data_IF_355412566604
#
_entry.id   IF_355412566604
#
_cell.length_a   1.000
_cell.length_b   1.000
_cell.length_c   1.000
_cell.angle_alpha   90.00
_cell.angle_beta   90.00
_cell.angle_gamma   90.00
#
_symmetry.space_group_name_H-M   'P 1'
#
loop_
_entity.id
_entity.type
_entity.pdbx_description
1 polymer ?
#
# COMPACT_ATOMS: atom_id res chain seq x y z
N UNK A 1 -14.39 -8.17 10.70
CA UNK A 1 -12.55 -8.45 10.37
C UNK A 1 -12.13 -7.41 11.33
N UNK A 2 -12.19 -7.41 12.43
CA UNK A 2 -11.86 -6.57 13.63
C UNK A 2 -10.42 -7.45 14.36
N UNK A 3 -9.69 -6.67 15.09
CA UNK A 3 -8.84 -7.24 15.76
C UNK A 3 -7.65 -8.14 15.18
N UNK A 4 -6.99 -7.77 13.57
CA UNK A 4 -6.24 -8.71 13.61
C UNK A 4 -4.97 -7.71 13.80
N UNK A 5 -4.51 -8.98 14.40
CA UNK A 5 -2.81 -8.53 14.93
C UNK A 5 -1.96 -8.93 14.66
N UNK A 6 -1.07 -7.45 14.28
CA UNK A 6 -0.02 -7.57 12.92
C UNK A 6 1.25 -7.30 13.94
N UNK A 7 2.30 -7.57 13.28
CA UNK A 7 3.84 -7.26 13.81
C UNK A 7 4.66 -6.23 12.70
N UNK A 8 4.75 -5.32 13.20
CA UNK A 8 5.45 -4.28 12.10
C UNK A 8 6.86 -4.33 12.46
N UNK A 9 8.12 -4.31 11.45
CA UNK A 9 9.12 -4.22 11.42
C UNK A 9 9.49 -3.12 10.96
N UNK A 10 10.56 -2.17 11.39
CA UNK A 10 10.87 -0.89 10.21
C UNK A 10 12.54 -0.84 10.39
N UNK A 11 12.52 -0.58 8.97
CA UNK A 11 14.39 -0.66 8.52
C UNK A 11 14.68 0.39 7.87
N UNK A 12 15.66 1.19 8.04
CA UNK A 12 16.10 2.46 7.31
C UNK A 12 17.40 2.11 6.26
N UNK A 13 17.29 2.31 5.14
CA UNK A 13 17.76 2.55 4.01
C UNK A 13 18.67 3.52 3.55
N UNK A 14 19.54 3.38 2.70
CA UNK A 14 19.96 4.15 2.20
C UNK A 14 19.18 5.61 1.27
N UNK A 15 18.00 5.20 0.83
CA UNK A 15 17.08 6.51 0.24
C UNK A 15 15.78 6.81 1.53
N UNK A 16 15.71 6.04 2.24
CA UNK A 16 14.26 6.50 3.53
C UNK A 16 14.19 5.17 4.02
N UNK A 17 12.59 5.23 4.38
CA UNK A 17 12.58 4.75 5.91
C UNK A 17 11.50 3.32 5.22
N UNK A 18 11.56 1.96 5.64
CA UNK A 18 10.43 0.99 5.23
C UNK A 18 9.70 0.20 6.35
N UNK A 19 8.45 -0.19 6.60
CA UNK A 19 7.69 -0.50 7.53
C UNK A 19 6.98 -1.39 7.04
N UNK A 20 7.68 -3.25 7.45
CA UNK A 20 7.06 -4.15 6.94
C UNK A 20 5.89 -4.98 7.97
N UNK A 21 4.27 -4.87 7.45
CA UNK A 21 3.63 -5.04 8.11
C UNK A 21 3.17 -6.43 7.82
N UNK A 22 3.15 -7.65 8.79
CA UNK A 22 2.56 -9.05 9.21
C UNK A 22 1.87 -9.02 9.39
N UNK A 23 0.38 -9.84 9.04
CA UNK A 23 -0.34 -10.07 10.39
C UNK A 23 -0.01 -11.17 10.83
N UNK A 24 -0.28 -11.58 12.06
CA UNK A 24 0.23 -12.50 13.37
C UNK A 24 -0.05 -14.17 12.54
N UNK A 25 -1.00 -14.12 11.72
CA UNK A 25 -1.67 -15.32 11.23
C UNK A 25 -1.33 -15.24 10.17
N UNK A 26 -0.50 -14.55 9.61
CA UNK A 26 -0.02 -14.72 8.49
C UNK A 26 -1.20 -14.88 7.20
N UNK A 27 -2.23 -14.20 7.21
CA UNK A 27 -3.46 -14.02 6.46
C UNK A 27 -2.95 -13.01 5.20
N UNK A 28 -1.99 -11.81 5.62
CA UNK A 28 -1.67 -10.54 4.67
C UNK A 28 -0.53 -10.28 5.17
N UNK A 29 0.27 -9.38 4.50
CA UNK A 29 1.48 -8.53 4.25
C UNK A 29 1.01 -7.40 3.68
N UNK A 30 1.85 -6.08 3.81
CA UNK A 30 2.13 -5.22 3.08
C UNK A 30 3.10 -4.26 3.48
N UNK A 31 3.99 -3.61 2.73
CA UNK A 31 4.74 -2.54 3.08
C UNK A 31 4.89 -1.15 2.93
N UNK A 32 4.99 -0.55 3.94
CA UNK A 32 5.13 1.39 3.58
C UNK A 32 6.35 1.73 3.34
N UNK A 33 7.08 2.48 2.48
CA UNK A 33 8.22 3.12 1.90
C UNK A 33 7.64 5.12 1.79
N UNK A 34 8.79 5.30 2.39
CA UNK A 34 8.78 6.80 2.65
C UNK A 34 10.22 7.04 2.42
N UNK A 35 10.42 8.00 1.46
CA UNK A 35 11.88 8.03 0.76
C UNK A 35 12.20 9.82 1.29
N UNK A 36 13.10 9.99 1.51
CA UNK A 36 13.83 11.19 1.92
C UNK A 36 14.07 12.28 1.08
N UNK A 37 13.41 12.30 -0.05
CA UNK A 37 13.12 13.14 -1.01
C UNK A 37 11.76 13.02 -1.59
N UNK A 38 10.88 12.62 -0.67
CA UNK A 38 9.32 12.81 -0.74
C UNK A 38 8.80 12.64 0.41
N UNK A 39 8.73 13.73 1.62
CA UNK A 39 8.36 13.11 2.74
C UNK A 39 6.68 13.55 2.79
N UNK A 40 6.23 13.64 1.67
CA UNK A 40 4.57 13.66 1.94
C UNK A 40 3.88 13.00 1.05
N UNK A 41 5.03 12.36 0.41
CA UNK A 41 3.87 10.39 -0.41
C UNK A 41 4.48 9.15 1.05
N UNK A 42 3.53 7.92 1.04
CA UNK A 42 3.86 7.39 1.47
C UNK A 42 3.62 5.98 0.19
N UNK A 43 4.19 5.27 0.22
CA UNK A 43 3.85 3.97 -1.23
C UNK A 43 4.06 2.95 -0.27
N UNK A 44 2.96 2.65 -0.64
CA UNK A 44 2.05 1.18 -0.39
C UNK A 44 2.27 0.03 -1.51
N UNK A 45 3.44 -0.61 -1.16
CA UNK A 45 4.10 -2.13 -1.83
C UNK A 45 3.57 -3.16 -1.16
N UNK A 46 3.90 -4.61 -1.82
CA UNK A 46 4.44 -5.71 -1.78
C UNK A 46 2.94 -6.73 -0.46
N UNK A 47 1.82 -5.56 -1.60
CA UNK A 47 0.37 -6.31 -0.62
C UNK A 47 0.60 -7.38 -0.88
N UNK A 48 -0.01 -8.79 0.15
CA UNK A 48 -0.47 -9.92 -0.39
C UNK A 48 -1.59 -10.54 0.93
N UNK A 49 -2.91 -11.13 0.05
CA UNK A 49 -3.47 -12.06 0.94
C UNK A 49 -3.19 -13.45 0.57
N UNK A 50 -3.23 -13.90 1.59
CA UNK A 50 -2.71 -15.20 1.42
C UNK A 50 -4.47 -16.31 0.93
N UNK A 51 -4.22 -17.05 -0.46
CA UNK A 51 -4.87 -17.55 -1.11
C UNK A 51 -6.44 -17.89 -0.39
N UNK A 52 -6.47 -18.80 0.49
CA UNK A 52 -7.28 -19.44 1.25
C UNK A 52 -8.41 -17.86 1.83
N UNK A 53 -7.56 -16.73 2.25
CA UNK A 53 -7.97 -15.76 3.04
C UNK A 53 -8.47 -14.63 1.94
N UNK A 54 -8.63 -14.70 0.73
CA UNK A 54 -8.94 -13.45 -0.18
C UNK A 54 -10.41 -13.66 -0.14
N UNK A 55 -11.13 -12.75 -0.75
CA UNK A 55 -12.19 -12.42 -0.55
C UNK A 55 -13.11 -12.29 0.96
N UNK A 56 -12.34 -11.94 1.69
CA UNK A 56 -13.28 -11.93 2.87
C UNK A 56 -12.56 -10.56 3.83
N UNK A 57 -12.54 -9.43 2.76
CA UNK A 57 -12.37 -8.42 3.84
C UNK A 57 -10.79 -7.86 3.73
N UNK A 58 -9.48 -8.85 3.82
CA UNK A 58 -8.38 -8.05 4.08
C UNK A 58 -7.55 -7.02 3.31
N UNK A 59 -8.36 -7.28 2.15
CA UNK A 59 -7.72 -6.13 1.59
C UNK A 59 -8.13 -4.45 2.09
N UNK A 60 -9.81 -4.57 1.87
CA UNK A 60 -10.06 -3.35 2.87
C UNK A 60 -9.44 -3.15 4.59
N UNK A 61 -8.96 -4.25 5.15
CA UNK A 61 -8.25 -3.98 6.31
C UNK A 61 -7.06 -3.71 6.17
N UNK A 62 -6.41 -3.75 4.86
CA UNK A 62 -4.40 -3.45 4.60
C UNK A 62 -5.12 -1.91 4.32
N UNK A 63 -5.69 -1.69 3.17
CA UNK A 63 -5.55 -0.17 3.03
C UNK A 63 -6.18 0.72 4.26
N UNK A 64 -7.28 0.28 4.98
CA UNK A 64 -7.37 1.28 6.00
C UNK A 64 -6.43 1.31 6.71
N UNK A 65 -5.38 0.28 7.21
CA UNK A 65 -4.29 0.47 7.71
C UNK A 65 -3.22 1.06 7.31
N UNK A 66 -3.14 1.06 5.93
CA UNK A 66 -2.22 1.99 5.24
C UNK A 66 -2.31 3.56 5.18
N UNK A 67 -3.72 3.51 5.08
CA UNK A 67 -3.77 4.94 4.78
C UNK A 67 -3.64 5.61 6.36
N UNK A 68 -4.24 5.15 7.58
CA UNK A 68 -4.01 5.75 8.59
C UNK A 68 -2.36 5.84 9.13
N UNK A 69 -2.18 4.85 8.66
CA UNK A 69 -0.77 5.08 8.92
C UNK A 69 -0.11 5.77 8.53
N UNK A 70 0.03 6.35 7.20
CA UNK A 70 0.72 7.10 6.44
C UNK A 70 -0.32 8.77 6.96
N UNK A 71 -1.15 8.68 7.16
CA UNK A 71 -1.74 10.35 8.02
C UNK A 71 -0.56 10.54 9.34
N UNK A 72 -0.34 9.39 9.92
CA UNK A 72 0.31 9.37 11.53
C UNK A 72 1.39 9.92 11.14
N UNK A 73 2.35 9.38 9.83
CA UNK A 73 3.17 9.90 9.63
C UNK A 73 3.15 11.39 8.83
N UNK A 74 2.31 11.70 8.96
CA UNK A 74 2.47 13.53 8.27
C UNK A 74 2.51 12.81 6.63
N UNK A 75 1.70 11.96 6.08
CA UNK A 75 1.70 12.01 4.69
C UNK A 75 0.29 13.08 4.14
N UNK A 76 0.42 13.61 2.62
CA UNK A 76 -0.55 13.76 2.52
C UNK A 76 -0.96 12.73 1.22
N UNK A 77 -0.56 12.21 0.94
CA UNK A 77 -0.73 11.13 -0.22
C UNK A 77 -0.19 9.98 -0.01
N UNK A 78 -1.22 8.70 -0.69
CA UNK A 78 -0.62 7.28 -1.02
C UNK A 78 -0.72 7.04 -1.98
N UNK A 79 0.89 6.27 -2.85
CA UNK A 79 0.83 6.13 -4.31
C UNK A 79 0.90 4.23 -4.19
N UNK A 80 0.73 3.69 -5.18
CA UNK A 80 1.24 2.36 -5.48
C UNK A 80 1.01 2.47 -7.02
N UNK A 81 1.73 0.95 -7.18
CA UNK A 81 1.85 0.79 -8.52
C UNK A 81 1.26 -0.78 -8.68
N UNK A 82 0.45 -0.78 -9.86
CA UNK A 82 -0.55 -1.82 -10.52
C UNK A 82 -0.42 -2.15 -12.01
N UNK A 83 -0.33 -3.07 -12.33
CA UNK A 83 -0.86 -3.93 -13.37
C UNK A 83 -1.88 -3.32 -14.23
N UNK A 84 -1.49 -2.24 -15.30
CA UNK A 84 -2.61 -1.69 -16.04
C UNK A 84 -3.76 -2.71 -16.63
N UNK A 85 -4.63 -2.14 -16.36
CA UNK A 85 -6.18 -3.10 -16.47
C UNK A 85 -6.80 -4.52 -15.38
N UNK A 86 -5.26 -4.95 -14.66
CA UNK A 86 -5.69 -5.95 -13.64
C UNK A 86 -6.86 -5.46 -12.81
N UNK A 87 -7.44 -6.47 -11.81
CA UNK A 87 -8.05 -6.68 -11.14
C UNK A 87 -8.09 -5.85 -10.13
N UNK A 88 -6.98 -5.90 -9.45
CA UNK A 88 -6.13 -4.76 -8.39
C UNK A 88 -6.03 -3.47 -9.27
N UNK A 89 -6.20 -3.27 -10.64
CA UNK A 89 -6.35 -1.51 -10.83
C UNK A 89 -7.69 -0.92 -10.90
N UNK A 90 -8.41 -1.96 -11.10
CA UNK A 90 -10.19 -1.50 -11.29
C UNK A 90 -10.61 -1.14 -9.65
N UNK A 91 -10.15 -2.36 -8.14
CA UNK A 91 -10.08 -2.32 -7.32
C UNK A 91 -9.75 -1.53 -6.56
N UNK A 92 -8.52 -0.72 -6.82
CA UNK A 92 -8.17 0.62 -6.34
C UNK A 92 -8.74 1.89 -6.82
N UNK A 93 -9.45 2.01 -8.16
CA UNK A 93 -10.14 2.74 -8.47
C UNK A 93 -11.03 3.24 -7.72
N UNK A 94 -11.83 1.78 -7.68
CA UNK A 94 -13.28 2.21 -6.48
C UNK A 94 -13.10 2.07 -5.28
N UNK A 95 -11.71 2.61 -4.77
CA UNK A 95 -11.01 2.78 -3.43
C UNK A 95 -10.53 4.21 -3.57
N UNK A 96 -10.57 5.22 -4.43
CA UNK A 96 -10.78 6.59 -4.72
C UNK A 96 -9.08 6.50 -4.73
N UNK A 97 -8.20 5.52 -5.75
CA UNK A 97 -6.84 5.93 -6.34
C UNK A 97 -7.11 6.00 -7.68
N UNK A 98 -6.36 7.36 -8.04
CA UNK A 98 -6.68 7.55 -9.40
C UNK A 98 -4.99 7.68 -10.36
N UNK A 99 -5.20 7.47 -11.60
CA UNK A 99 -3.90 6.83 -12.19
C UNK A 99 -3.32 7.75 -12.59
N UNK A 100 -1.78 8.64 -12.37
CA UNK A 100 -1.61 9.39 -13.09
C UNK A 100 -0.01 9.12 -13.46
N UNK A 101 0.92 8.66 -14.12
CA UNK A 101 1.41 7.76 -15.21
C UNK A 101 1.60 6.47 -15.12
N UNK A 102 2.62 6.23 -16.18
CA UNK A 102 2.90 4.77 -16.33
C UNK A 102 4.36 4.59 -15.98
N UNK A 103 4.85 3.33 -15.09
CA UNK A 103 5.92 3.27 -14.85
C UNK A 103 6.60 3.30 -16.46
N UNK A 104 7.97 3.99 -15.84
CA UNK A 104 9.05 4.14 -16.41
C UNK A 104 10.05 2.75 -17.34
N UNK A 105 9.92 1.86 -16.42
CA UNK A 105 10.48 0.67 -16.81
C UNK A 105 9.62 -0.21 -17.17
N UNK A 106 8.47 -0.30 -16.82
CA UNK A 106 7.69 -1.40 -17.42
C UNK A 106 6.01 -0.67 -17.54
N UNK A 107 5.85 -0.08 -18.83
CA UNK A 107 4.71 0.36 -19.13
C UNK A 107 3.30 0.08 -18.95
N UNK A 108 3.68 -1.77 -18.90
CA UNK A 108 2.11 -2.53 -18.58
C UNK A 108 1.73 -1.93 -17.03
N UNK A 109 2.14 -1.39 -16.14
CA UNK A 109 2.42 -1.05 -14.87
C UNK A 109 1.89 0.82 -14.60
N UNK A 110 0.81 0.82 -14.10
CA UNK A 110 0.71 2.38 -13.55
C UNK A 110 0.98 2.82 -12.32
N UNK A 111 0.85 3.85 -11.97
CA UNK A 111 1.36 4.42 -11.02
C UNK A 111 -0.08 5.05 -10.78
N UNK A 112 -0.78 4.50 -8.97
CA UNK A 112 -2.15 5.39 -8.76
C UNK A 112 -1.47 6.36 -7.53
N UNK A 113 -2.47 6.88 -7.26
CA UNK A 113 -2.23 7.48 -5.72
C UNK A 113 -3.86 8.14 -5.87
N UNK A 114 -3.53 8.35 -4.48
CA UNK A 114 -4.96 8.85 -3.48
C UNK A 114 -4.64 10.23 -2.35
N UNK A 115 -4.92 11.32 -2.32
CA UNK A 115 -5.09 12.41 -1.40
C UNK A 115 -5.67 11.76 0.12
N UNK A 116 -5.09 11.55 0.73
CA UNK A 116 -5.26 11.23 2.39
C UNK A 116 -5.62 12.29 3.08
N UNK A 117 -5.21 13.50 3.01
CA UNK A 117 -5.44 14.75 4.04
C UNK A 117 -6.27 15.55 3.39
#
# INVERSE_FOLDING_TARGET
MENVEVITKYDKTDFGEVWYVNAVDKSFRFALYKYDDDADTIYLSNVFVKKDKRGQGYGNVILNSAEKAAKKMGASTICLKVKNGSFAHQWYARHGYTDFTNDEEDPSYIWMKKEIM
#
